data_IF_349809678146
#
_entry.id   IF_349809678146
#
_cell.length_a   1.000
_cell.length_b   1.000
_cell.length_c   1.000
_cell.angle_alpha   90.00
_cell.angle_beta   90.00
_cell.angle_gamma   90.00
#
_symmetry.space_group_name_H-M   'P 1'
#
loop_
_entity.id
_entity.type
_entity.pdbx_description
1 polymer ?
#
# COMPACT_ATOMS: atom_id res chain seq x y z
N UNK A 1 1.59 -20.89 19.93
CA UNK A 1 2.84 -20.86 21.42
C UNK A 1 3.88 -21.61 21.75
N UNK A 2 3.66 -22.70 20.43
CA UNK A 2 4.25 -24.42 20.46
C UNK A 2 5.67 -23.87 19.80
N UNK A 3 5.97 -22.60 18.80
CA UNK A 3 7.15 -22.07 18.11
C UNK A 3 8.32 -21.01 18.94
N UNK A 4 7.56 -20.70 20.11
CA UNK A 4 8.24 -19.55 21.10
C UNK A 4 8.89 -20.51 22.14
N UNK A 5 8.52 -22.05 22.51
CA UNK A 5 8.74 -22.73 23.57
C UNK A 5 10.23 -23.84 23.10
N UNK A 6 9.98 -23.96 21.87
CA UNK A 6 11.04 -24.79 21.27
C UNK A 6 12.29 -23.73 20.74
N UNK A 7 11.88 -22.78 20.73
CA UNK A 7 13.32 -21.62 20.36
C UNK A 7 14.03 -21.42 21.56
N UNK A 8 13.15 -21.24 22.53
CA UNK A 8 13.73 -21.22 24.29
C UNK A 8 14.16 -22.53 24.60
N UNK A 9 13.81 -23.36 24.13
CA UNK A 9 14.66 -24.97 24.16
C UNK A 9 15.89 -25.12 23.69
N UNK A 10 15.62 -24.09 22.37
CA UNK A 10 17.45 -24.11 21.32
C UNK A 10 18.32 -23.07 21.47
N UNK A 11 17.81 -22.33 22.73
CA UNK A 11 18.87 -20.68 23.01
C UNK A 11 18.59 -19.98 21.20
N UNK A 12 17.39 -20.42 20.53
CA UNK A 12 17.45 -18.64 19.85
C UNK A 12 17.21 -17.45 20.04
N UNK A 13 17.27 -16.77 19.51
CA UNK A 13 16.88 -15.68 20.10
C UNK A 13 15.67 -15.54 19.41
N UNK A 14 14.75 -15.24 20.22
CA UNK A 14 13.35 -14.95 20.05
C UNK A 14 13.03 -13.31 19.54
N UNK A 15 12.56 -13.24 17.99
CA UNK A 15 11.91 -12.06 17.64
C UNK A 15 10.88 -11.58 18.36
N UNK A 16 10.54 -10.57 18.53
CA UNK A 16 9.71 -9.44 18.57
C UNK A 16 8.29 -9.62 17.97
N UNK A 17 7.24 -10.34 17.71
CA UNK A 17 6.32 -10.57 17.12
C UNK A 17 6.06 -9.20 16.63
N UNK A 18 4.90 -9.73 15.20
CA UNK A 18 4.92 -8.12 14.55
C UNK A 18 3.21 -7.83 15.38
N UNK A 19 2.88 -6.98 14.96
CA UNK A 19 1.19 -6.56 15.54
C UNK A 19 0.52 -7.30 15.24
N UNK A 20 0.00 -7.99 16.27
CA UNK A 20 -1.22 -8.55 16.33
C UNK A 20 -2.59 -8.01 16.27
N UNK A 21 -3.43 -8.18 14.87
CA UNK A 21 -4.70 -7.26 15.05
C UNK A 21 -5.59 -8.38 14.60
N UNK A 22 -6.97 -8.76 16.28
CA UNK A 22 -8.06 -8.91 15.37
C UNK A 22 -9.08 -8.21 14.91
N UNK A 23 -9.98 -8.98 13.65
CA UNK A 23 -10.82 -8.50 13.07
C UNK A 23 -11.70 -9.74 12.92
N UNK A 24 -13.35 -9.34 13.61
CA UNK A 24 -14.33 -10.07 12.87
C UNK A 24 -13.78 -11.90 13.11
N UNK A 25 -13.15 -11.84 15.05
CA UNK A 25 -12.83 -13.27 15.35
C UNK A 25 -11.72 -13.43 14.75
N UNK A 26 -10.78 -13.27 14.06
CA UNK A 26 -10.12 -13.14 13.01
C UNK A 26 -8.60 -12.93 13.78
N UNK A 27 -7.50 -13.11 13.53
CA UNK A 27 -6.41 -12.59 14.39
C UNK A 27 -5.30 -12.35 12.65
N UNK A 28 -5.10 -11.31 12.66
CA UNK A 28 -3.89 -11.06 11.32
C UNK A 28 -2.74 -10.70 12.49
N UNK A 29 -1.36 -11.15 12.00
CA UNK A 29 -0.47 -10.42 11.93
C UNK A 29 0.53 -9.31 10.86
N UNK A 30 0.27 -7.92 11.61
CA UNK A 30 0.72 -7.21 10.15
C UNK A 30 1.69 -6.26 10.55
N UNK A 31 2.58 -5.94 9.60
CA UNK A 31 3.91 -5.29 9.96
C UNK A 31 4.98 -6.17 9.50
N UNK A 32 6.33 -5.63 9.48
CA UNK A 32 7.54 -6.62 9.04
C UNK A 32 7.85 -7.50 9.77
N UNK A 33 8.07 -8.60 9.53
CA UNK A 33 8.38 -9.67 9.72
C UNK A 33 7.12 -10.45 9.76
N UNK A 34 5.55 -10.29 9.43
CA UNK A 34 4.81 -10.48 9.15
C UNK A 34 4.20 -12.23 8.69
N UNK A 35 5.46 -12.51 8.10
CA UNK A 35 5.51 -13.61 7.11
C UNK A 35 6.40 -14.79 8.10
N UNK A 36 7.20 -13.96 9.25
CA UNK A 36 7.81 -15.69 9.51
C UNK A 36 6.93 -15.94 11.09
N UNK A 37 5.83 -15.40 10.63
CA UNK A 37 4.64 -15.82 11.82
C UNK A 37 2.83 -16.51 11.43
N UNK A 38 2.85 -16.15 9.92
CA UNK A 38 1.92 -16.85 9.35
C UNK A 38 2.15 -16.81 7.65
N UNK A 39 0.96 -17.51 7.40
CA UNK A 39 1.21 -17.57 5.48
C UNK A 39 0.71 -16.11 5.22
N UNK A 40 1.78 -15.52 4.36
CA UNK A 40 1.25 -14.29 3.60
C UNK A 40 -0.14 -14.79 2.98
N UNK A 41 -1.20 -13.57 3.07
CA UNK A 41 -2.33 -12.93 2.10
C UNK A 41 -1.74 -12.35 1.01
N UNK A 42 -1.60 -13.22 -0.28
CA UNK A 42 -1.55 -12.93 -1.66
C UNK A 42 -2.60 -12.35 -2.61
N UNK A 43 -4.01 -12.08 -1.92
CA UNK A 43 -4.70 -11.10 -2.86
C UNK A 43 -4.48 -10.01 -3.11
N UNK A 44 -4.22 -9.73 -4.54
CA UNK A 44 -4.07 -8.70 -5.39
C UNK A 44 -5.54 -8.11 -6.16
N UNK A 45 -6.60 -8.49 -5.84
CA UNK A 45 -7.45 -8.57 -6.65
C UNK A 45 -8.15 -7.09 -6.09
N UNK A 46 -9.20 -6.09 -6.73
CA UNK A 46 -9.81 -4.78 -6.21
C UNK A 46 -10.77 -5.22 -4.96
N UNK A 47 -11.00 -6.61 -5.14
CA UNK A 47 -12.17 -6.73 -4.16
C UNK A 47 -11.44 -6.47 -2.28
N UNK A 48 -10.59 -7.20 -2.48
CA UNK A 48 -9.59 -6.53 -0.94
C UNK A 48 -9.57 -5.05 -0.22
N UNK A 49 -9.68 -4.25 -1.60
CA UNK A 49 -10.25 -2.93 -0.99
C UNK A 49 -11.82 -2.33 -0.68
N UNK A 50 -12.49 -3.24 -0.72
CA UNK A 50 -13.77 -3.19 -0.11
C UNK A 50 -14.20 -3.61 1.44
N UNK A 51 -12.92 -3.64 2.20
CA UNK A 51 -12.96 -4.04 3.27
C UNK A 51 -13.48 -5.40 3.83
N UNK A 52 -12.35 -6.51 3.09
CA UNK A 52 -12.52 -7.82 3.81
C UNK A 52 -11.70 -7.83 4.52
N UNK A 53 -11.65 -8.83 5.56
CA UNK A 53 -11.33 -8.83 7.23
C UNK A 53 -9.96 -8.50 7.02
N UNK A 54 -8.30 -8.59 5.56
CA UNK A 54 -7.37 -8.81 6.00
C UNK A 54 -6.92 -7.06 5.44
N UNK A 55 -7.75 -6.31 4.68
CA UNK A 55 -7.31 -4.63 4.25
C UNK A 55 -8.18 -4.67 5.31
N UNK A 56 -9.27 -4.62 6.33
CA UNK A 56 -9.54 -4.07 7.88
C UNK A 56 -8.20 -4.25 8.72
N UNK A 57 -7.54 -5.44 8.52
CA UNK A 57 -6.74 -5.70 9.89
C UNK A 57 -5.41 -4.77 9.38
N UNK A 58 -4.96 -4.39 7.91
CA UNK A 58 -4.09 -3.29 7.48
C UNK A 58 -4.63 -2.25 8.07
N UNK A 59 -5.64 -1.55 7.94
CA UNK A 59 -5.89 -0.19 8.04
C UNK A 59 -5.60 -0.31 9.28
N UNK A 60 -6.26 -1.15 10.58
CA UNK A 60 -6.60 -0.94 12.12
C UNK A 60 -5.20 -1.57 12.54
N UNK A 61 -4.00 -2.12 11.85
CA UNK A 61 -2.61 -1.91 12.29
C UNK A 61 -1.89 -0.83 11.96
N UNK A 62 -2.16 0.33 11.14
CA UNK A 62 -1.93 1.01 10.99
C UNK A 62 -2.46 2.67 12.10
N UNK A 63 -3.81 2.02 12.16
CA UNK A 63 -4.42 3.27 13.31
C UNK A 63 -3.44 2.75 14.77
N UNK A 64 -3.38 1.44 15.12
CA UNK A 64 -3.34 1.24 16.33
C UNK A 64 -1.30 1.38 16.43
N UNK A 65 -0.66 1.59 15.27
CA UNK A 65 0.42 2.30 15.13
C UNK A 65 0.79 3.52 15.62
N UNK A 66 -0.70 4.19 15.03
CA UNK A 66 -0.18 5.76 15.18
C UNK A 66 -0.59 6.39 16.65
N UNK A 67 -2.23 5.47 17.44
CA UNK A 67 -2.30 5.60 18.52
C UNK A 67 -1.65 5.05 19.21
N UNK A 68 -0.57 4.14 19.42
CA UNK A 68 0.54 3.84 20.13
C UNK A 68 1.77 5.09 20.20
N UNK A 69 2.13 5.46 19.05
CA UNK A 69 3.03 6.62 19.32
C UNK A 69 2.46 8.34 19.27
N UNK A 70 1.20 8.44 19.16
CA UNK A 70 0.66 9.79 19.30
C UNK A 70 -0.46 9.85 20.04
N UNK A 71 -0.75 8.78 21.15
CA UNK A 71 -2.07 8.60 22.03
C UNK A 71 -3.07 8.82 21.11
N UNK A 72 -4.46 7.70 22.01
CA UNK A 72 -5.66 7.92 21.70
C UNK A 72 -6.26 9.05 20.96
N UNK A 73 -7.16 8.46 19.98
CA UNK A 73 -7.97 9.40 19.09
C UNK A 73 -9.11 9.67 19.46
N UNK A 74 -9.73 10.17 19.96
CA UNK A 74 -11.33 10.80 20.65
C UNK A 74 -11.97 11.99 20.01
N UNK A 75 -11.53 11.98 19.09
CA UNK A 75 -11.95 13.22 17.68
C UNK A 75 -12.61 12.29 16.32
N UNK A 76 -13.26 12.54 15.95
CA UNK A 76 -13.73 12.14 14.47
C UNK A 76 -12.78 12.22 13.57
N UNK A 77 -11.88 11.47 12.66
CA UNK A 77 -11.07 11.56 11.66
C UNK A 77 -11.32 11.41 10.72
N UNK A 78 -10.63 12.33 9.31
CA UNK A 78 -11.13 12.12 8.38
C UNK A 78 -9.79 11.84 7.49
N UNK A 79 -10.33 10.86 6.62
CA UNK A 79 -9.10 10.02 5.44
C UNK A 79 -9.22 10.11 4.03
N UNK A 80 -7.86 10.57 3.50
CA UNK A 80 -7.70 10.54 2.21
C UNK A 80 -6.90 9.26 1.79
N UNK A 81 -7.68 8.44 0.86
CA UNK A 81 -7.18 6.75 0.49
C UNK A 81 -6.97 7.43 -0.87
N UNK A 82 -5.40 6.85 -1.15
CA UNK A 82 -4.78 6.68 -2.61
C UNK A 82 -5.42 5.02 -3.41
N UNK A 83 -6.01 5.03 -4.19
CA UNK A 83 -6.35 3.79 -5.03
C UNK A 83 -5.21 4.10 -6.42
N UNK A 84 -5.06 2.28 -6.66
CA UNK A 84 -4.75 2.57 -8.25
C UNK A 84 -4.97 2.95 -9.07
N UNK A 85 -4.46 3.73 -10.25
CA UNK A 85 -5.24 4.26 -11.57
C UNK A 85 -6.38 3.56 -12.08
N UNK A 86 -6.04 1.82 -12.03
CA UNK A 86 -6.48 1.08 -13.11
C UNK A 86 -8.23 1.08 -12.01
N UNK A 87 -8.26 1.33 -10.56
CA UNK A 87 -9.36 0.95 -10.23
C UNK A 87 -9.70 2.16 -10.37
N UNK A 88 -9.61 3.44 -10.64
CA UNK A 88 -10.03 5.11 -10.60
C UNK A 88 -10.49 4.95 -11.69
N UNK A 89 -10.28 3.67 -12.59
CA UNK A 89 -10.11 4.44 -14.51
C UNK A 89 -11.36 3.52 -15.45
N UNK A 90 -12.21 4.00 -15.71
CA UNK A 90 -13.36 3.85 -16.75
C UNK A 90 -14.92 3.81 -15.87
N UNK A 91 -16.02 3.01 -16.29
CA UNK A 91 -17.28 3.04 -15.82
C UNK A 91 -17.79 2.75 -14.49
N UNK A 92 -16.59 1.66 -14.02
CA UNK A 92 -16.78 1.45 -12.73
C UNK A 92 -15.86 2.32 -11.65
N UNK A 93 -15.19 3.18 -11.99
CA UNK A 93 -14.43 4.15 -11.02
C UNK A 93 -14.93 4.51 -10.03
N UNK A 94 -16.01 5.62 -10.19
CA UNK A 94 -17.07 5.85 -9.54
C UNK A 94 -17.66 5.20 -7.93
N UNK A 95 -18.11 3.70 -8.78
CA UNK A 95 -18.41 2.76 -7.64
C UNK A 95 -17.37 2.23 -7.04
N UNK A 96 -16.59 2.03 -7.65
CA UNK A 96 -15.05 1.64 -7.01
C UNK A 96 -14.84 2.35 -5.90
N UNK A 97 -14.52 3.69 -6.21
CA UNK A 97 -14.49 4.97 -4.94
C UNK A 97 -15.53 4.68 -4.13
N UNK A 98 -16.82 4.77 -4.16
CA UNK A 98 -17.62 4.69 -3.06
C UNK A 98 -17.95 3.13 -2.52
N UNK A 99 -17.51 2.16 -2.81
CA UNK A 99 -17.91 0.92 -1.98
C UNK A 99 -16.73 0.65 -1.24
N UNK A 100 -15.13 1.58 -1.46
CA UNK A 100 -14.39 1.63 -0.65
C UNK A 100 -14.65 2.86 0.53
N UNK A 101 -14.90 4.15 0.22
CA UNK A 101 -15.97 4.97 1.37
C UNK A 101 -16.99 3.99 2.33
N UNK A 102 -17.42 3.28 1.52
CA UNK A 102 -18.96 2.78 2.55
C UNK A 102 -18.13 1.97 3.64
N UNK A 103 -17.27 1.04 3.57
CA UNK A 103 -17.00 0.53 4.72
C UNK A 103 -15.76 1.24 5.71
N UNK A 104 -15.34 2.12 4.95
CA UNK A 104 -14.31 3.12 6.12
C UNK A 104 -14.69 4.18 7.06
N UNK A 105 -16.19 4.53 6.39
CA UNK A 105 -17.10 5.91 6.72
C UNK A 105 -17.78 5.21 8.29
N UNK A 106 -17.46 5.91 9.13
CA UNK A 106 -18.23 5.01 10.83
C UNK A 106 -17.36 4.76 12.10
N UNK A 107 -18.10 4.20 12.82
CA UNK A 107 -17.54 3.73 13.57
C UNK A 107 -16.63 2.36 13.49
N UNK A 108 -15.98 2.62 14.13
CA UNK A 108 -14.33 0.87 14.23
C UNK A 108 -14.09 0.36 14.93
N UNK A 109 -14.31 -0.80 15.94
CA UNK A 109 -13.99 -1.45 16.56
C UNK A 109 -13.31 -2.61 16.36
N UNK A 110 -11.81 -2.99 16.98
CA UNK A 110 -10.54 -3.77 16.49
C UNK A 110 -9.81 -4.56 18.06
N UNK A 111 -8.89 -5.37 18.06
CA UNK A 111 -8.58 -5.48 19.18
C UNK A 111 -6.80 -5.39 18.29
N UNK A 112 -6.41 -4.66 19.13
CA UNK A 112 -4.63 -4.82 18.71
C UNK A 112 -3.87 -4.82 20.01
N UNK A 113 -2.96 -6.13 19.84
CA UNK A 113 -1.82 -6.48 20.84
C UNK A 113 -2.95 -6.95 22.46
N UNK A 114 -4.27 -7.10 22.31
CA UNK A 114 -5.17 -7.91 23.57
C UNK A 114 -5.91 -6.80 24.28
N UNK A 115 -5.66 -5.13 23.18
CA UNK A 115 -5.97 -3.98 23.59
C UNK A 115 -7.44 -3.71 22.85
N UNK A 116 -8.60 -2.92 23.11
CA UNK A 116 -9.72 -2.85 22.81
C UNK A 116 -9.20 -1.71 21.92
N UNK A 117 -9.53 -1.16 20.72
CA UNK A 117 -9.33 0.04 20.29
C UNK A 117 -10.85 0.19 19.41
N UNK A 118 -11.14 1.48 19.03
CA UNK A 118 -12.17 2.01 18.54
C UNK A 118 -11.64 3.72 17.75
N UNK A 119 -12.55 4.07 16.57
CA UNK A 119 -12.15 5.19 15.97
C UNK A 119 -13.15 5.47 15.01
N UNK A 120 -13.58 6.36 15.00
CA UNK A 120 -14.87 7.24 14.16
C UNK A 120 -14.27 7.79 13.04
N UNK A 121 -14.07 7.33 11.72
CA UNK A 121 -14.01 7.89 10.69
C UNK A 121 -15.19 8.83 10.10
N UNK A 122 -14.96 10.19 9.64
CA UNK A 122 -16.13 11.15 9.73
C UNK A 122 -16.39 11.17 8.06
N UNK A 123 -15.14 11.17 7.60
CA UNK A 123 -15.07 11.71 5.99
C UNK A 123 -14.31 10.93 5.37
N UNK A 124 -14.68 10.49 4.27
CA UNK A 124 -13.52 9.73 3.33
C UNK A 124 -13.06 10.47 1.75
N UNK A 125 -11.85 10.58 1.54
CA UNK A 125 -11.53 11.19 0.42
C UNK A 125 -10.85 10.34 -0.40
N UNK A 126 -11.26 9.81 -1.46
CA UNK A 126 -10.28 9.02 -2.31
C UNK A 126 -9.53 9.58 -3.36
N UNK A 127 -9.09 9.28 -3.64
CA UNK A 127 -7.83 9.79 -4.55
C UNK A 127 -7.29 8.47 -5.33
N UNK A 128 -6.30 8.89 -6.47
CA UNK A 128 -5.26 8.02 -6.92
C UNK A 128 -3.67 8.40 -6.25
N UNK A 129 -3.19 7.21 -6.12
CA UNK A 129 -2.18 6.93 -5.51
C UNK A 129 -1.10 7.76 -5.92
N UNK A 130 -0.79 8.01 -7.26
CA UNK A 130 0.11 8.86 -7.99
C UNK A 130 0.05 10.24 -7.30
N UNK A 131 -1.52 10.99 -7.24
CA UNK A 131 -1.87 11.76 -5.89
C UNK A 131 -1.17 12.18 -5.57
N UNK A 132 -0.73 11.14 -4.07
CA UNK A 132 0.46 11.55 -3.11
C UNK A 132 1.54 12.12 -3.43
N UNK A 133 2.24 11.52 -4.51
CA UNK A 133 3.35 11.68 -4.86
C UNK A 133 3.64 13.36 -5.16
N UNK A 134 2.41 13.43 -6.23
CA UNK A 134 2.20 14.67 -6.46
C UNK A 134 2.37 16.02 -5.16
N UNK A 135 1.38 15.36 -4.07
CA UNK A 135 1.21 16.74 -3.44
C UNK A 135 2.49 16.63 -1.80
N UNK A 136 3.16 15.48 -1.64
CA UNK A 136 4.27 15.30 -1.16
C UNK A 136 5.96 15.67 -1.91
N UNK A 137 5.51 16.18 -3.42
CA UNK A 137 6.48 17.14 -3.90
C UNK A 137 5.60 18.93 -4.15
N UNK A 138 4.45 19.07 -3.84
CA UNK A 138 4.31 20.09 -3.55
C UNK A 138 4.39 21.14 -2.52
N UNK A 139 3.97 20.19 -1.48
CA UNK A 139 3.56 20.68 -0.10
C UNK A 139 5.05 20.67 0.99
N UNK A 140 4.76 20.89 2.04
CA UNK A 140 5.73 20.67 3.08
C UNK A 140 4.86 20.08 4.47
N UNK A 141 5.44 19.48 5.27
CA UNK A 141 5.02 18.80 6.37
C UNK A 141 3.93 19.27 7.57
N UNK A 142 3.70 20.60 7.07
CA UNK A 142 2.23 21.36 7.49
C UNK A 142 1.53 21.39 6.32
N UNK A 143 1.59 21.23 5.08
CA UNK A 143 0.38 20.62 4.59
C UNK A 143 0.53 22.17 3.38
N UNK A 144 1.52 23.55 3.81
CA UNK A 144 1.52 24.74 3.03
C UNK A 144 1.96 23.97 1.56
N UNK A 145 1.75 24.80 0.70
CA UNK A 145 2.23 24.66 -0.77
C UNK A 145 4.14 25.60 -0.15
N UNK A 146 5.11 24.68 -0.76
CA UNK A 146 6.33 24.95 -1.22
C UNK A 146 6.35 26.22 -2.10
N UNK A 147 6.81 27.48 -1.70
CA UNK A 147 6.69 28.63 -2.61
C UNK A 147 7.24 28.26 -3.91
N UNK A 148 8.56 27.96 -3.83
CA UNK A 148 9.27 27.48 -4.95
C UNK A 148 8.73 26.47 -6.33
N UNK A 149 7.86 25.46 -5.32
CA UNK A 149 7.15 24.30 -6.07
C UNK A 149 5.77 24.85 -6.24
N UNK A 150 5.16 25.77 -5.79
CA UNK A 150 3.78 26.46 -5.82
C UNK A 150 3.35 26.60 -7.47
N UNK A 151 4.10 27.31 -8.39
CA UNK A 151 4.34 27.49 -9.75
C UNK A 151 3.97 26.24 -10.71
N UNK A 152 4.63 25.06 -10.22
CA UNK A 152 4.72 24.01 -10.85
C UNK A 152 3.26 23.45 -11.17
N UNK A 153 2.24 23.55 -9.57
CA UNK A 153 1.32 22.83 -9.96
C UNK A 153 -0.27 23.76 -10.93
N UNK A 154 0.16 24.79 -11.72
CA UNK A 154 -0.19 25.39 -12.72
C UNK A 154 0.19 24.79 -14.44
N UNK A 155 1.64 24.01 -14.21
CA UNK A 155 2.02 23.63 -15.40
C UNK A 155 1.82 22.28 -15.49
N UNK A 156 2.53 21.82 -16.93
CA UNK A 156 2.34 20.20 -16.86
C UNK A 156 3.17 19.48 -16.00
N UNK A 157 3.27 18.41 -15.45
CA UNK A 157 3.61 17.87 -14.72
C UNK A 157 3.45 16.43 -14.85
N UNK A 158 4.31 15.20 -15.49
CA UNK A 158 4.39 13.66 -15.46
C UNK A 158 4.69 13.50 -13.66
N UNK A 159 3.77 12.12 -13.37
CA UNK A 159 4.65 11.59 -12.24
C UNK A 159 4.56 9.90 -12.20
N UNK A 160 5.49 9.55 -12.00
CA UNK A 160 5.61 8.03 -12.36
C UNK A 160 6.26 7.09 -10.91
N UNK A 161 5.01 6.62 -11.09
CA UNK A 161 5.28 5.45 -9.67
C UNK A 161 5.18 4.01 -9.73
N UNK A 162 5.99 3.90 -9.21
CA UNK A 162 6.51 2.22 -9.30
C UNK A 162 6.11 1.22 -7.77
N UNK A 163 4.77 0.95 -8.19
CA UNK A 163 4.63 0.60 -6.48
C UNK A 163 5.34 -1.51 -6.51
N UNK A 164 4.75 -2.32 -5.26
CA UNK A 164 4.76 -3.26 -5.58
C UNK A 164 4.32 -4.55 -6.46
N UNK A 165 2.99 -3.74 -7.22
CA UNK A 165 1.96 -4.50 -8.41
C UNK A 165 2.18 -3.74 -9.66
N UNK A 166 1.52 -2.37 -9.11
CA UNK A 166 1.71 -1.69 -10.57
C UNK A 166 2.54 -0.48 -10.62
N UNK A 167 2.60 -0.16 -12.20
CA UNK A 167 3.78 1.22 -12.72
C UNK A 167 1.87 1.60 -12.88
N UNK A 168 2.47 3.22 -12.65
CA UNK A 168 1.27 4.12 -12.75
C UNK A 168 1.86 5.60 -13.16
N UNK A 169 1.06 5.65 -14.37
CA UNK A 169 1.76 7.17 -14.74
C UNK A 169 0.57 8.11 -14.55
N UNK A 170 0.51 9.40 -14.18
CA UNK A 170 -0.06 10.77 -13.73
C UNK A 170 0.53 11.47 -14.69
N UNK A 171 -0.36 12.11 -15.45
CA UNK A 171 -0.22 13.46 -15.74
C UNK A 171 -1.27 14.21 -15.85
N UNK A 172 -0.45 15.54 -15.00
CA UNK A 172 -1.41 16.86 -14.77
C UNK A 172 -0.97 18.15 -15.60
N UNK A 173 -2.02 18.85 -15.88
CA UNK A 173 -1.44 20.04 -16.75
C UNK A 173 -2.49 20.81 -16.17
N UNK A 174 -2.61 21.88 -15.99
CA UNK A 174 -3.09 23.69 -14.84
C UNK A 174 -3.91 22.63 -14.00
N UNK A 175 -3.85 21.91 -13.04
CA UNK A 175 -4.58 20.94 -11.66
C UNK A 175 -5.26 20.35 -12.85
N UNK A 176 -5.26 19.75 -14.09
CA UNK A 176 -6.18 18.77 -14.25
C UNK A 176 -5.74 17.83 -15.06
N UNK A 177 -6.50 15.93 -14.53
CA UNK A 177 -5.94 15.33 -14.97
C UNK A 177 -5.99 14.95 -16.15
N UNK A 178 -4.62 14.81 -16.86
CA UNK A 178 -4.82 14.94 -18.38
C UNK A 178 -4.75 13.30 -18.95
N UNK A 179 -6.14 12.78 -19.23
CA UNK A 179 -6.84 11.35 -19.52
C UNK A 179 -5.82 10.32 -20.37
N UNK A 180 -5.50 11.25 -21.58
CA UNK A 180 -4.83 10.39 -22.48
C UNK A 180 -3.31 10.15 -22.48
N UNK A 181 -2.98 10.70 -21.33
CA UNK A 181 -1.88 10.69 -20.82
C UNK A 181 -1.56 10.19 -19.57
N UNK A 182 -2.37 9.30 -18.72
CA UNK A 182 -2.46 8.53 -17.36
C UNK A 182 -2.81 7.58 -17.69
N UNK A 183 -2.10 6.14 -17.06
CA UNK A 183 -2.42 4.84 -17.05
C UNK A 183 -2.01 4.09 -16.23
N UNK A 184 -2.55 3.11 -15.49
CA UNK A 184 -1.55 1.75 -14.61
C UNK A 184 -1.73 0.71 -15.26
N UNK A 185 -0.42 -0.30 -14.87
CA UNK A 185 -0.58 -1.27 -15.38
C UNK A 185 0.26 -2.11 -14.33
N UNK A 186 0.07 -3.32 -14.28
CA UNK A 186 0.90 -4.69 -13.61
C UNK A 186 2.24 -4.65 -13.46
N UNK A 187 3.09 -3.55 -13.66
CA UNK A 187 4.16 -3.86 -14.38
C UNK A 187 5.60 -3.43 -12.75
N UNK A 188 5.04 -3.47 -11.52
CA UNK A 188 5.40 -3.39 -10.48
C UNK A 188 6.47 -4.08 -10.17
N UNK A 189 7.33 -3.99 -9.02
CA UNK A 189 7.86 -5.00 -8.45
C UNK A 189 7.89 -6.15 -8.60
N UNK A 190 6.61 -6.40 -8.26
CA UNK A 190 5.82 -7.58 -8.54
C UNK A 190 6.66 -8.72 -9.71
N UNK A 191 6.60 -7.96 -10.85
CA UNK A 191 7.01 -8.44 -12.08
C UNK A 191 8.20 -8.63 -12.20
N UNK A 192 9.37 -7.65 -11.67
CA UNK A 192 10.40 -8.54 -11.74
C UNK A 192 10.41 -9.59 -10.57
N UNK A 193 10.15 -9.56 -10.18
CA UNK A 193 10.34 -11.04 -8.72
C UNK A 193 9.85 -12.51 -9.88
N UNK A 194 8.56 -12.21 -10.50
CA UNK A 194 7.63 -13.68 -11.33
C UNK A 194 8.69 -13.52 -12.58
N UNK A 195 9.01 -12.85 -12.99
CA UNK A 195 10.83 -12.76 -13.88
C UNK A 195 11.68 -13.89 -13.12
N UNK A 196 11.93 -13.71 -11.84
CA UNK A 196 12.85 -14.09 -10.82
C UNK A 196 13.04 -15.92 -10.68
N UNK A 197 11.65 -15.74 -10.52
CA UNK A 197 10.81 -16.90 -9.64
C UNK A 197 10.77 -17.67 -11.06
N UNK A 198 10.88 -18.38 -11.96
CA UNK A 198 10.51 -19.03 -13.28
C UNK A 198 10.42 -20.62 -12.79
N UNK A 199 10.91 -20.99 -11.76
CA UNK A 199 10.47 -22.15 -11.66
C UNK A 199 9.64 -22.50 -10.11
N UNK A 200 8.58 -21.67 -9.69
CA UNK A 200 8.01 -21.47 -9.14
C UNK A 200 7.97 -22.06 -7.19
N UNK A 201 9.73 -21.52 -7.18
CA UNK A 201 9.94 -22.57 -6.22
C UNK A 201 10.13 -21.50 -4.49
N UNK A 202 9.40 -20.30 -4.95
CA UNK A 202 9.47 -19.16 -4.02
C UNK A 202 8.27 -18.54 -4.04
N UNK A 203 7.62 -18.15 -3.12
CA UNK A 203 6.70 -17.24 -2.64
C UNK A 203 6.66 -15.89 -3.07
N UNK A 204 6.07 -14.85 -3.68
CA UNK A 204 6.14 -13.65 -3.84
C UNK A 204 6.96 -12.92 -2.22
N UNK A 205 6.30 -13.05 -1.76
CA UNK A 205 6.63 -12.31 0.05
C UNK A 205 8.09 -12.83 0.44
N UNK A 206 8.55 -14.59 0.21
CA UNK A 206 9.74 -14.61 0.39
C UNK A 206 10.79 -13.81 -0.68
N UNK A 207 10.50 -13.80 -1.83
CA UNK A 207 11.75 -13.33 -2.47
C UNK A 207 11.61 -11.45 -2.90
N UNK A 208 10.50 -11.25 -2.12
CA UNK A 208 10.41 -9.63 -1.74
C UNK A 208 11.24 -9.21 -0.35
N UNK A 209 11.43 -10.61 0.17
CA UNK A 209 12.28 -9.96 1.63
C UNK A 209 13.69 -10.55 1.34
N UNK A 210 13.89 -11.09 0.44
CA UNK A 210 15.31 -11.26 0.24
C UNK A 210 15.79 -9.78 -0.76
N UNK A 211 14.89 -9.68 -1.93
CA UNK A 211 15.49 -8.11 -2.36
C UNK A 211 15.63 -7.45 -1.29
N UNK A 212 14.51 -6.70 -0.48
CA UNK A 212 14.99 -6.04 0.45
C UNK A 212 16.01 -5.84 1.34
N UNK A 213 16.70 -7.47 1.55
CA UNK A 213 17.37 -7.50 2.58
C UNK A 213 19.22 -7.26 1.58
N UNK A 214 18.85 -7.15 -0.03
CA UNK A 214 20.09 -7.20 -1.13
C UNK A 214 20.30 -9.23 -0.59
N UNK A 215 19.16 -9.84 -0.97
CA UNK A 215 20.48 -11.32 -1.25
C UNK A 215 19.71 -11.69 -2.25
N UNK A 216 18.68 -10.72 -3.19
CA UNK A 216 18.41 -11.54 -3.96
C UNK A 216 18.85 -11.12 -5.36
N UNK A 217 19.74 -11.76 -6.08
CA UNK A 217 20.35 -11.53 -7.50
C UNK A 217 19.58 -11.15 -8.49
N UNK A 218 19.23 -9.86 -8.91
CA UNK A 218 18.32 -9.03 -10.05
C UNK A 218 19.08 -8.96 -11.74
N UNK A 219 20.21 -8.83 -11.42
CA UNK A 219 20.86 -8.14 -12.65
C UNK A 219 20.45 -8.97 -13.62
N UNK A 220 19.98 -10.17 -13.88
CA UNK A 220 19.77 -11.00 -15.13
C UNK A 220 18.18 -10.36 -15.54
N UNK A 221 16.91 -10.00 -14.54
CA UNK A 221 15.80 -10.27 -14.96
C UNK A 221 15.68 -8.49 -14.74
N UNK A 222 16.46 -7.47 -14.29
CA UNK A 222 16.41 -5.61 -14.19
C UNK A 222 16.32 -5.58 -16.16
N UNK A 223 17.51 -5.89 -16.79
CA UNK A 223 16.90 -5.35 -18.70
C UNK A 223 15.87 -5.96 -19.08
N UNK A 224 15.12 -6.84 -18.48
CA UNK A 224 14.03 -7.19 -19.33
C UNK A 224 12.91 -6.12 -18.69
N UNK A 225 12.87 -6.09 -17.39
CA UNK A 225 11.50 -5.42 -16.44
C UNK A 225 12.30 -4.00 -16.86
N UNK A 226 13.10 -3.58 -16.64
CA UNK A 226 13.17 -2.52 -17.35
C UNK A 226 12.87 -1.99 -18.71
N UNK A 227 12.79 -2.35 -19.60
CA UNK A 227 12.27 -2.28 -21.14
C UNK A 227 10.56 -2.76 -21.11
N UNK A 228 10.45 -3.34 -20.37
CA UNK A 228 8.58 -3.64 -20.09
C UNK A 228 8.08 -2.05 -19.66
N UNK A 229 8.62 -1.88 -18.60
CA UNK A 229 8.34 -0.01 -17.68
C UNK A 229 8.81 0.92 -18.90
N UNK A 230 10.29 0.82 -19.41
CA UNK A 230 10.03 1.85 -20.23
C UNK A 230 9.37 1.94 -21.26
N UNK A 231 9.22 1.09 -22.34
CA UNK A 231 8.04 0.66 -23.31
C UNK A 231 6.34 1.23 -23.06
N UNK A 232 6.26 1.09 -21.88
CA UNK A 232 4.84 0.92 -21.34
C UNK A 232 4.95 2.46 -21.07
N UNK A 233 5.96 3.64 -20.55
CA UNK A 233 6.06 5.34 -20.28
C UNK A 233 6.22 5.71 -21.81
N UNK A 234 6.85 5.04 -22.62
CA UNK A 234 6.77 5.96 -23.95
C UNK A 234 5.66 5.52 -24.94
N UNK A 235 4.72 4.39 -24.65
CA UNK A 235 3.63 4.20 -25.10
C UNK A 235 2.05 5.30 -24.54
N UNK A 236 3.12 5.61 -23.57
CA UNK A 236 1.97 6.63 -22.48
C UNK A 236 2.36 8.17 -22.96
N UNK A 237 3.14 8.76 -22.62
CA UNK A 237 3.93 9.84 -23.16
C UNK A 237 4.92 10.15 -23.98
#
# INVERSE_FOLDING_TARGET
DTGQQVSQLLGFRNRKPPMKVGVGGMNFYVGPGAHDWGRPIENLDYERMTGVPETRAIVYGILSRYMNQFGLIDIPINLIVGLPLEVLSGDQAATNAENVKRWLVGEHEWEAEGQHCSIQIGEVKVTSQPSGALFDYLLDDEGQFIPQRRAHFNQEMGIISIGFNTLELLTVNDRTVVQAMTAGRTLGVRRLLELLNGDNLHTLGELDTKLRASKLEVRQAIPIWAREVTGQIEKTW
#
